data_IF_979636648480
#
_entry.id   IF_979636648480
#
_cell.length_a   1.000
_cell.length_b   1.000
_cell.length_c   1.000
_cell.angle_alpha   90.00
_cell.angle_beta   90.00
_cell.angle_gamma   90.00
#
_symmetry.space_group_name_H-M   'P 1'
#
loop_
_entity.id
_entity.type
_entity.pdbx_description
1 polymer ?
#
# COMPACT_ATOMS: atom_id res chain seq x y z
N UNK A 1 8.31 23.59 23.81
CA UNK A 1 10.19 23.47 23.70
C UNK A 1 9.88 21.83 24.02
N UNK A 2 10.52 21.46 23.43
CA UNK A 2 10.15 19.35 23.24
C UNK A 2 11.43 18.35 24.20
N UNK A 3 11.50 19.47 24.84
CA UNK A 3 12.65 19.16 26.49
C UNK A 3 11.88 17.66 27.82
N UNK A 4 10.78 17.46 27.61
CA UNK A 4 10.32 16.65 28.48
C UNK A 4 9.35 15.08 27.76
N UNK A 5 10.39 14.58 28.85
CA UNK A 5 10.22 12.84 28.81
C UNK A 5 8.91 12.61 27.71
N UNK A 6 9.50 11.27 26.89
CA UNK A 6 9.05 10.31 26.07
C UNK A 6 8.64 8.73 27.50
N UNK A 7 7.83 8.00 26.52
CA UNK A 7 6.71 6.92 27.17
C UNK A 7 6.72 5.84 26.00
N UNK A 8 7.51 4.75 26.05
CA UNK A 8 6.70 3.31 25.41
C UNK A 8 6.10 2.91 25.85
N UNK A 9 5.16 2.96 24.18
CA UNK A 9 3.54 2.26 24.72
C UNK A 9 3.37 1.02 23.94
N UNK A 10 2.93 -0.18 24.50
CA UNK A 10 3.02 -1.76 24.51
C UNK A 10 1.83 -2.12 23.77
N UNK A 11 0.40 -1.37 24.18
CA UNK A 11 -0.51 -1.66 23.59
C UNK A 11 -1.72 -2.15 24.70
N UNK A 12 -2.57 -1.77 24.70
CA UNK A 12 -3.83 -1.60 26.16
C UNK A 12 -3.38 -0.63 26.94
N UNK A 13 -2.50 0.47 27.07
CA UNK A 13 -1.78 1.15 27.94
C UNK A 13 -3.14 2.52 27.78
N UNK A 14 -3.56 3.17 28.61
CA UNK A 14 -3.97 3.98 28.82
C UNK A 14 -3.24 5.15 28.65
N UNK A 15 -3.34 6.37 27.67
CA UNK A 15 -2.21 7.13 27.73
C UNK A 15 -3.33 8.87 27.68
N UNK A 16 -3.01 9.29 28.78
CA UNK A 16 -3.53 10.89 29.10
C UNK A 16 -2.87 11.75 27.97
N UNK A 17 -3.40 12.43 26.66
CA UNK A 17 -2.50 13.33 26.34
C UNK A 17 -3.74 14.61 26.45
N UNK A 18 -3.74 15.70 26.57
CA UNK A 18 -4.64 16.50 25.99
C UNK A 18 -6.06 16.83 27.68
N UNK A 19 -5.44 16.11 28.21
CA UNK A 19 -6.76 15.66 29.81
C UNK A 19 -7.78 14.07 28.96
N UNK A 20 -7.47 14.07 28.16
CA UNK A 20 -8.19 12.46 27.52
C UNK A 20 -7.61 11.55 27.50
N UNK A 21 -8.35 10.65 28.06
CA UNK A 21 -7.85 9.24 28.62
C UNK A 21 -8.31 8.49 26.76
N UNK A 22 -6.81 7.79 26.68
CA UNK A 22 -6.88 7.52 25.19
C UNK A 22 -6.56 5.93 25.39
N UNK A 23 -7.12 5.03 24.92
CA UNK A 23 -7.10 3.76 25.31
C UNK A 23 -6.78 3.27 23.39
N UNK A 24 -5.50 2.48 23.44
CA UNK A 24 -4.89 2.15 22.48
C UNK A 24 -5.36 0.80 22.42
N UNK A 25 -5.48 0.34 21.16
CA UNK A 25 -6.28 -0.75 20.98
C UNK A 25 -5.39 -1.88 20.21
N UNK A 26 -4.11 -1.03 18.96
CA UNK A 26 -3.15 -2.16 18.56
C UNK A 26 -2.30 -1.00 18.43
N UNK A 27 -0.72 -2.27 18.58
CA UNK A 27 0.41 -1.13 17.97
C UNK A 27 1.37 -2.64 17.50
N UNK A 28 1.68 -2.92 16.51
CA UNK A 28 2.64 -3.24 16.57
C UNK A 28 4.52 -3.17 17.24
N UNK A 29 5.39 -4.40 17.34
CA UNK A 29 6.44 -4.20 18.43
C UNK A 29 7.47 -3.12 17.90
N UNK A 30 7.52 -2.52 16.81
CA UNK A 30 8.55 -2.14 16.35
C UNK A 30 8.34 -0.28 15.85
N UNK A 31 7.04 0.19 16.73
CA UNK A 31 7.00 1.63 16.67
C UNK A 31 6.45 1.84 18.36
N UNK A 32 7.73 0.99 19.22
CA UNK A 32 7.30 0.69 20.22
C UNK A 32 8.85 2.45 20.60
N UNK A 33 9.87 2.19 20.22
CA UNK A 33 10.76 3.04 20.48
C UNK A 33 10.97 4.77 19.57
N UNK A 34 9.71 5.13 19.07
CA UNK A 34 9.92 6.22 18.19
C UNK A 34 8.68 7.40 18.79
N UNK A 35 7.20 6.64 19.56
CA UNK A 35 6.36 7.49 19.29
C UNK A 35 6.45 8.97 20.72
N UNK A 36 6.69 9.96 20.19
CA UNK A 36 6.92 11.03 21.21
C UNK A 36 5.16 11.51 21.24
N UNK A 37 5.13 11.63 22.52
CA UNK A 37 3.50 12.22 22.92
C UNK A 37 3.75 13.50 23.63
N UNK A 38 3.05 14.67 23.75
CA UNK A 38 3.31 15.95 24.18
C UNK A 38 2.26 16.41 25.08
N UNK A 39 2.01 16.46 26.60
CA UNK A 39 1.30 17.01 27.63
C UNK A 39 0.77 18.67 27.67
N UNK A 40 -0.46 18.62 28.60
CA UNK A 40 -1.39 18.38 28.77
C UNK A 40 -2.71 19.44 28.62
N UNK A 41 -4.03 19.60 28.17
CA UNK A 41 -5.46 19.95 28.78
C UNK A 41 -6.40 19.41 27.94
N UNK A 42 -7.85 19.28 28.98
CA UNK A 42 -9.16 18.60 28.59
C UNK A 42 -9.46 17.38 27.40
N UNK A 43 -10.43 16.92 28.56
CA UNK A 43 -11.51 15.93 27.63
C UNK A 43 -11.81 15.63 26.43
N UNK A 44 -12.16 14.54 25.98
CA UNK A 44 -12.48 13.36 25.14
C UNK A 44 -11.68 11.83 24.84
N UNK A 45 -12.08 10.78 25.01
CA UNK A 45 -11.35 9.92 24.66
C UNK A 45 -10.99 9.46 23.07
N UNK A 46 -9.97 8.96 22.94
CA UNK A 46 -9.54 8.24 21.73
C UNK A 46 -9.31 6.74 21.45
N UNK A 47 -9.55 6.01 20.03
CA UNK A 47 -9.25 4.94 19.94
C UNK A 47 -7.95 4.91 18.91
N UNK A 48 -7.00 3.85 18.87
CA UNK A 48 -5.89 3.77 17.59
C UNK A 48 -6.62 2.13 17.14
N UNK A 49 -6.34 2.58 16.30
CA UNK A 49 -5.90 0.85 14.95
C UNK A 49 -4.94 1.14 14.03
N UNK A 50 -3.96 0.68 14.17
CA UNK A 50 -2.69 0.64 13.37
C UNK A 50 -2.82 -0.80 12.41
N UNK A 51 -2.62 -0.47 11.22
CA UNK A 51 -1.93 -1.57 10.49
C UNK A 51 -2.37 -1.95 8.89
N UNK A 52 -1.22 -1.28 7.58
CA UNK A 52 -2.22 -1.55 6.43
C UNK A 52 -1.38 -1.11 5.80
N UNK A 53 -1.29 0.25 5.55
CA UNK A 53 -0.83 1.30 4.48
C UNK A 53 0.66 1.34 4.89
N UNK A 54 1.01 1.50 5.50
CA UNK A 54 2.80 1.42 6.22
C UNK A 54 2.87 0.80 7.60
N UNK A 55 4.04 0.37 7.85
CA UNK A 55 4.14 -0.01 9.46
C UNK A 55 3.81 1.12 10.40
N UNK A 56 4.04 1.98 9.98
CA UNK A 56 3.54 3.50 11.40
C UNK A 56 2.14 4.01 11.09
N UNK A 57 1.01 3.73 9.58
CA UNK A 57 -0.17 4.25 9.75
C UNK A 57 -1.33 3.77 10.87
N UNK A 58 -1.38 5.01 11.35
CA UNK A 58 -2.41 5.16 12.33
C UNK A 58 -3.86 5.77 11.89
N UNK A 59 -4.94 5.05 12.76
CA UNK A 59 -6.20 5.68 12.68
C UNK A 59 -6.58 6.61 14.15
N UNK A 60 -7.04 7.31 14.06
CA UNK A 60 -7.94 7.53 15.45
C UNK A 60 -9.66 8.02 15.81
N UNK A 61 -10.49 7.01 16.46
CA UNK A 61 -11.43 6.80 16.51
C UNK A 61 -11.30 7.82 17.84
N UNK A 62 -12.60 9.10 17.63
CA UNK A 62 -12.81 9.98 18.19
C UNK A 62 -14.15 9.72 18.87
N UNK A 63 -14.39 9.24 20.44
CA UNK A 63 -15.25 8.77 21.20
C UNK A 63 -17.04 9.49 21.28
N UNK A 64 -16.30 10.56 21.34
CA UNK A 64 -17.71 11.68 21.47
C UNK A 64 -18.62 11.35 20.21
N UNK A 65 -18.30 11.51 19.14
CA UNK A 65 -18.88 12.08 18.27
C UNK A 65 -18.55 10.58 17.13
N UNK A 66 -18.03 9.36 17.61
CA UNK A 66 -17.85 8.06 17.11
C UNK A 66 -17.49 8.21 15.48
N UNK A 67 -16.34 9.24 15.41
CA UNK A 67 -16.07 9.99 14.08
C UNK A 67 -14.47 9.14 13.36
N UNK A 68 -14.13 8.49 12.90
CA UNK A 68 -13.08 7.94 12.43
C UNK A 68 -12.00 8.65 11.52
N UNK A 69 -10.71 8.78 11.92
CA UNK A 69 -9.72 9.76 11.48
C UNK A 69 -8.63 8.24 10.48
N UNK A 70 -8.90 8.20 9.68
CA UNK A 70 -8.29 6.81 9.21
C UNK A 70 -7.05 7.30 7.93
N UNK A 71 -6.38 8.51 8.19
CA UNK A 71 -5.16 8.59 6.96
C UNK A 71 -5.35 8.31 6.36
N UNK A 72 -4.38 7.59 5.40
CA UNK A 72 -4.34 7.29 4.12
C UNK A 72 -4.87 5.95 4.08
N UNK A 73 -5.43 4.95 4.91
CA UNK A 73 -5.73 3.71 4.88
C UNK A 73 -7.11 3.55 3.61
N UNK A 74 -7.79 4.61 3.76
CA UNK A 74 -8.78 4.99 2.74
C UNK A 74 -8.82 6.38 2.05
N UNK A 75 -8.99 6.31 0.65
CA UNK A 75 -8.78 8.28 0.11
C UNK A 75 -10.43 8.43 -0.19
N UNK A 76 -10.98 9.53 -0.50
CA UNK A 76 -12.19 9.60 -1.03
C UNK A 76 -12.62 9.34 -2.09
N UNK A 77 -11.69 9.07 -3.16
CA UNK A 77 -11.35 8.80 -4.33
C UNK A 77 -10.18 8.05 -4.58
N UNK A 78 -10.28 6.32 -5.36
CA UNK A 78 -9.66 5.63 -5.74
C UNK A 78 -9.03 4.75 -4.60
N UNK A 79 -8.29 4.20 -4.98
CA UNK A 79 -7.70 3.40 -3.98
C UNK A 79 -6.37 3.79 -3.06
N UNK A 80 -6.15 3.23 -1.65
CA UNK A 80 -4.74 4.05 -1.58
C UNK A 80 -3.48 3.19 -1.83
N UNK A 81 -2.68 3.81 -1.71
CA UNK A 81 -1.57 2.71 -2.43
C UNK A 81 -0.67 2.40 -0.90
N UNK A 82 -0.39 1.20 -1.11
CA UNK A 82 0.47 0.43 -0.04
C UNK A 82 1.92 -0.27 -0.15
N UNK A 83 2.77 1.11 0.67
CA UNK A 83 4.10 1.25 0.17
C UNK A 83 4.50 -0.50 0.75
N UNK A 84 5.34 -1.19 0.00
CA UNK A 84 5.77 -2.03 0.25
C UNK A 84 7.39 -2.03 0.72
N UNK A 85 8.21 -1.21 0.32
CA UNK A 85 9.27 -0.79 1.18
C UNK A 85 9.35 -0.04 2.71
N UNK A 86 8.20 0.39 2.73
CA UNK A 86 7.70 0.55 4.51
C UNK A 86 6.95 -0.37 5.18
N UNK A 87 7.45 -1.70 4.40
CA UNK A 87 6.42 -2.65 5.00
C UNK A 87 4.98 -2.76 5.31
N UNK A 88 4.12 -2.49 4.12
CA UNK A 88 2.65 -2.46 3.73
C UNK A 88 2.36 -3.74 3.66
N UNK A 89 1.90 -4.37 4.27
CA UNK A 89 1.13 -6.03 4.04
C UNK A 89 -0.15 -6.21 3.58
N UNK A 90 -1.00 -6.61 2.75
CA UNK A 90 -2.15 -7.03 1.97
C UNK A 90 -3.04 -7.37 3.51
N UNK A 91 -2.50 -8.55 3.86
CA UNK A 91 -3.38 -9.33 4.92
C UNK A 91 -3.67 -8.25 5.91
N UNK A 92 -2.85 -7.83 6.33
CA UNK A 92 -2.72 -6.64 7.85
C UNK A 92 -3.86 -5.82 7.49
N UNK A 93 -4.00 -5.19 5.62
CA UNK A 93 -4.58 -4.29 5.13
C UNK A 93 -5.97 -4.64 5.91
N UNK A 94 -6.45 -5.85 5.37
CA UNK A 94 -7.94 -6.46 5.33
C UNK A 94 -7.83 -6.53 6.62
N UNK A 95 -6.92 -7.22 7.65
CA UNK A 95 -7.56 -7.48 9.02
C UNK A 95 -7.93 -6.17 9.64
N UNK A 96 -6.95 -5.05 9.40
CA UNK A 96 -7.36 -3.74 10.12
C UNK A 96 -8.72 -2.91 9.37
N UNK A 97 -9.11 -3.43 8.32
CA UNK A 97 -10.20 -2.65 7.74
C UNK A 97 -11.18 -3.40 8.06
N UNK A 98 -11.52 -4.58 8.69
CA UNK A 98 -12.27 -5.69 9.08
C UNK A 98 -12.82 -5.08 10.55
N UNK A 99 -11.61 -4.59 11.24
CA UNK A 99 -11.75 -3.94 12.16
C UNK A 99 -11.96 -2.64 11.87
N UNK A 100 -11.93 -1.73 11.49
CA UNK A 100 -12.46 -0.63 11.64
C UNK A 100 -13.90 -0.76 11.08
N UNK A 101 -14.57 -1.70 10.48
CA UNK A 101 -15.80 -1.83 9.88
C UNK A 101 -16.91 -2.26 11.03
N UNK A 102 -16.11 -3.18 12.10
CA UNK A 102 -16.81 -3.42 13.66
C UNK A 102 -16.69 -2.57 14.62
N UNK A 103 -15.64 -1.58 14.66
CA UNK A 103 -16.16 -0.68 15.03
C UNK A 103 -17.86 0.25 14.72
N UNK A 104 -17.67 0.37 13.50
CA UNK A 104 -19.02 0.84 13.10
C UNK A 104 -19.08 2.39 13.31
N UNK A 105 -18.21 3.53 12.99
CA UNK A 105 -17.78 4.94 12.91
C UNK A 105 -19.14 5.44 12.31
N UNK A 106 -19.49 6.63 12.65
CA UNK A 106 -20.83 7.23 12.27
C UNK A 106 -20.05 8.11 10.73
N UNK A 107 -18.88 8.28 11.00
CA UNK A 107 -17.91 8.70 9.80
C UNK A 107 -16.35 8.79 9.55
N UNK A 108 -15.71 8.54 8.36
CA UNK A 108 -14.69 8.72 8.61
C UNK A 108 -14.39 9.84 7.58
N UNK A 109 -13.04 9.76 8.25
CA UNK A 109 -11.96 11.01 8.02
C UNK A 109 -10.75 10.87 6.93
N UNK A 110 -10.54 10.70 6.28
CA UNK A 110 -9.27 10.45 5.05
C UNK A 110 -8.51 11.44 5.15
N UNK A 111 -7.50 11.19 4.55
CA UNK A 111 -6.32 12.38 5.11
C UNK A 111 -6.30 13.12 3.36
N UNK A 112 -6.76 12.32 2.46
CA UNK A 112 -7.31 12.72 1.04
C UNK A 112 -8.81 12.34 0.81
N UNK A 113 -9.33 13.62 -0.07
CA UNK A 113 -11.07 13.58 -0.10
C UNK A 113 -11.67 14.20 0.98
N UNK A 114 -13.03 13.92 0.43
CA UNK A 114 -13.94 14.26 1.41
C UNK A 114 -14.45 13.66 2.72
N UNK A 115 -14.93 13.68 3.94
CA UNK A 115 -15.26 13.06 4.95
C UNK A 115 -16.47 12.38 4.35
N UNK A 116 -16.99 10.74 4.69
CA UNK A 116 -17.39 10.12 4.28
C UNK A 116 -18.46 9.72 5.49
N UNK A 117 -19.60 9.83 5.04
CA UNK A 117 -21.13 9.78 6.65
C UNK A 117 -21.43 8.20 6.13
N UNK A 118 -20.98 7.29 4.95
CA UNK A 118 -21.35 5.59 5.09
C UNK A 118 -20.27 4.94 5.06
N UNK A 119 -19.16 4.99 6.22
CA UNK A 119 -18.38 4.30 6.57
C UNK A 119 -18.23 2.77 6.02
N UNK A 120 -19.32 1.95 6.58
CA UNK A 120 -19.32 0.97 6.08
C UNK A 120 -19.28 0.18 4.60
N UNK A 121 -20.13 1.40 3.56
CA UNK A 121 -19.99 1.15 2.51
C UNK A 121 -19.04 1.43 1.52
N UNK A 122 -18.23 2.49 2.06
CA UNK A 122 -16.85 2.69 1.87
C UNK A 122 -15.90 1.78 1.88
N UNK A 123 -15.61 1.29 2.81
CA UNK A 123 -14.78 -0.31 3.51
C UNK A 123 -14.96 -0.95 2.71
N UNK A 124 -16.40 -1.68 2.48
CA UNK A 124 -17.00 -2.25 2.02
C UNK A 124 -16.75 -2.30 0.57
N UNK A 125 -16.67 -1.24 -0.18
CA UNK A 125 -15.74 -1.02 -1.59
C UNK A 125 -14.47 -1.01 -1.79
N UNK A 126 -13.83 -0.80 -0.65
CA UNK A 126 -12.39 -1.51 -0.50
C UNK A 126 -12.13 -2.50 -0.80
N UNK A 127 -12.39 -2.85 0.55
CA UNK A 127 -12.59 -4.56 0.42
C UNK A 127 -12.51 -5.35 -1.18
N UNK A 128 -13.91 -4.90 -1.48
CA UNK A 128 -14.26 -5.72 -2.76
C UNK A 128 -13.30 -5.35 -3.50
N UNK A 129 -12.94 -4.20 -4.11
CA UNK A 129 -11.68 -3.37 -5.09
C UNK A 129 -10.37 -4.42 -4.68
N UNK A 130 -10.27 -5.01 -3.56
CA UNK A 130 -8.98 -5.53 -3.25
C UNK A 130 -8.98 -6.77 -3.71
N UNK A 131 -9.92 -7.50 -3.71
CA UNK A 131 -10.82 -9.06 -3.87
C UNK A 131 -10.63 -8.92 -5.01
N UNK A 132 -11.68 -8.16 -5.84
CA UNK A 132 -11.74 -8.29 -7.46
C UNK A 132 -10.61 -8.07 -7.74
N UNK A 133 -9.02 -7.33 -7.18
CA UNK A 133 -7.92 -7.27 -7.88
C UNK A 133 -7.00 -8.63 -8.24
N UNK A 134 -7.22 -9.26 -6.85
CA UNK A 134 -6.74 -10.86 -6.24
C UNK A 134 -7.29 -11.67 -7.64
N UNK A 135 -8.94 -11.24 -7.82
CA UNK A 135 -9.66 -12.36 -8.48
C UNK A 135 -8.93 -12.11 -9.86
N UNK A 136 -8.53 -10.79 -10.95
CA UNK A 136 -7.94 -10.80 -11.79
C UNK A 136 -6.52 -11.41 -12.15
N UNK A 137 -5.98 -10.99 -10.84
CA UNK A 137 -4.37 -11.76 -10.97
C UNK A 137 -4.51 -13.39 -11.11
N UNK A 138 -5.31 -13.63 -9.93
CA UNK A 138 -5.36 -15.01 -9.89
C UNK A 138 -5.70 -16.00 -11.53
N UNK A 139 -6.92 -14.76 -12.40
CA UNK A 139 -6.79 -15.21 -13.99
C UNK A 139 -5.84 -14.87 -14.66
N UNK A 140 -5.03 -14.07 -14.42
CA UNK A 140 -3.44 -13.76 -15.32
C UNK A 140 -2.87 -15.29 -15.21
N UNK A 141 -2.32 -15.60 -14.14
CA UNK A 141 -1.85 -16.70 -13.67
C UNK A 141 -2.42 -17.83 -14.11
N UNK A 142 -3.84 -18.32 -14.40
CA UNK A 142 -4.60 -19.01 -14.57
C UNK A 142 -4.23 -19.88 -16.11
N UNK A 143 -4.41 -18.73 -16.81
CA UNK A 143 -4.15 -18.18 -18.25
C UNK A 143 -2.56 -18.07 -18.44
N UNK A 144 -1.51 -18.40 -17.55
CA UNK A 144 -0.41 -18.86 -18.00
C UNK A 144 0.61 -17.76 -17.39
N UNK A 145 0.17 -16.62 -17.03
CA UNK A 145 0.86 -15.08 -16.98
C UNK A 145 2.22 -15.86 -15.71
N UNK A 146 3.37 -15.67 -15.85
CA UNK A 146 4.09 -16.29 -15.02
C UNK A 146 5.87 -15.04 -14.62
N UNK A 147 5.25 -13.94 -15.64
CA UNK A 147 6.11 -12.63 -14.42
C UNK A 147 5.20 -12.23 -13.99
N UNK A 148 5.76 -10.69 -13.55
CA UNK A 148 5.50 -9.25 -13.32
C UNK A 148 4.84 -8.79 -14.12
N UNK A 149 5.43 -8.83 -15.10
CA UNK A 149 5.01 -7.97 -16.25
C UNK A 149 3.56 -8.45 -16.81
N UNK A 150 3.97 -9.76 -17.25
CA UNK A 150 2.56 -10.38 -17.52
C UNK A 150 1.40 -9.90 -17.10
N UNK A 151 1.07 -10.29 -15.17
CA UNK A 151 0.15 -10.09 -14.77
C UNK A 151 -0.10 -8.79 -14.73
N UNK A 152 0.79 -8.00 -14.86
CA UNK A 152 0.48 -6.70 -15.14
C UNK A 152 -0.17 -6.11 -16.41
N UNK A 153 0.52 -6.86 -17.00
CA UNK A 153 -0.19 -6.51 -18.86
C UNK A 153 -1.49 -7.11 -18.39
N UNK A 154 -1.92 -7.81 -17.78
CA UNK A 154 -3.29 -8.39 -18.00
C UNK A 154 -4.07 -7.37 -16.81
N UNK A 155 -3.78 -7.66 -15.96
CA UNK A 155 -4.61 -6.91 -14.37
C UNK A 155 -4.56 -5.19 -14.95
N UNK A 156 -3.99 -4.75 -15.51
CA UNK A 156 -3.61 -3.47 -16.02
C UNK A 156 -3.65 -2.76 -17.16
N UNK A 157 -4.05 -3.87 -18.13
CA UNK A 157 -4.32 -3.53 -19.71
C UNK A 157 -4.86 -2.30 -19.97
N UNK A 158 -6.26 -1.76 -19.35
CA UNK A 158 -6.65 -0.50 -19.68
C UNK A 158 -6.14 1.00 -19.23
N UNK A 159 -4.56 0.78 -18.13
CA UNK A 159 -4.06 1.75 -17.61
C UNK A 159 -2.78 1.91 -17.85
N UNK A 160 -2.83 3.33 -18.21
CA UNK A 160 -1.84 4.10 -18.90
C UNK A 160 -0.26 3.18 -18.53
N UNK A 161 0.58 3.00 -19.11
CA UNK A 161 1.30 2.46 -19.06
C UNK A 161 2.76 3.23 -17.53
N UNK A 162 2.82 4.51 -17.76
CA UNK A 162 3.34 5.37 -16.91
C UNK A 162 2.66 5.21 -15.50
N UNK A 163 1.68 4.36 -15.01
CA UNK A 163 1.43 4.07 -13.63
C UNK A 163 1.50 2.30 -13.76
N UNK A 164 2.22 1.77 -14.56
CA UNK A 164 2.30 0.03 -13.85
C UNK A 164 3.64 0.20 -13.18
N UNK A 165 4.45 0.92 -13.04
CA UNK A 165 5.30 1.12 -12.02
C UNK A 165 4.63 0.87 -10.15
N UNK A 166 4.42 1.85 -10.12
CA UNK A 166 2.89 1.71 -8.90
C UNK A 166 2.28 0.56 -8.54
N UNK A 167 1.25 0.22 -9.64
CA UNK A 167 0.97 -1.08 -9.86
C UNK A 167 1.48 -2.24 -9.76
N UNK A 168 3.10 -2.19 -9.84
CA UNK A 168 3.92 -3.44 -9.72
C UNK A 168 3.96 -4.04 -8.29
N UNK A 169 4.22 -2.42 -7.64
CA UNK A 169 4.32 -2.63 -5.94
C UNK A 169 3.13 -3.10 -5.77
N UNK A 170 1.08 -2.90 -6.27
CA UNK A 170 0.45 -3.16 -6.04
C UNK A 170 0.14 -5.04 -5.98
N UNK A 171 0.32 -5.07 -7.17
CA UNK A 171 0.84 -6.70 -7.38
C UNK A 171 1.61 -7.49 -6.97
N UNK A 172 2.44 -7.19 -6.38
CA UNK A 172 3.64 -8.17 -5.53
C UNK A 172 3.01 -8.12 -4.14
N UNK A 173 1.86 -7.14 -3.50
CA UNK A 173 1.37 -7.23 -2.41
C UNK A 173 0.53 -8.43 -2.19
N UNK A 174 -0.28 -8.01 -2.89
CA UNK A 174 -1.44 -8.91 -3.29
C UNK A 174 -1.60 -10.64 -3.71
N UNK A 175 0.12 -11.06 -4.83
CA UNK A 175 0.80 -11.83 -4.82
C UNK A 175 0.62 -12.79 -3.56
N UNK A 176 1.93 -11.57 -2.49
CA UNK A 176 2.29 -12.47 -1.85
C UNK A 176 1.08 -12.81 -0.68
N UNK A 177 0.34 -12.17 -0.08
CA UNK A 177 -0.98 -12.23 0.20
C UNK A 177 -1.82 -13.69 0.00
N UNK A 178 -1.96 -13.67 -1.37
CA UNK A 178 -2.70 -15.10 -2.25
C UNK A 178 -2.02 -16.31 -1.68
N UNK A 179 -0.16 -16.12 -1.96
CA UNK A 179 0.79 -16.91 -1.10
C UNK A 179 0.58 -17.66 0.26
N UNK A 180 0.53 -16.09 0.83
CA UNK A 180 0.24 -16.77 2.63
C UNK A 180 -1.18 -17.51 2.75
N UNK A 181 -2.50 -17.45 1.81
CA UNK A 181 -3.71 -18.24 1.67
C UNK A 181 -3.43 -19.64 1.15
N UNK A 182 -2.54 -19.50 0.35
CA UNK A 182 -2.24 -21.15 0.01
C UNK A 182 -2.96 -21.18 -1.44
N UNK A 183 -3.68 -19.81 -2.10
CA UNK A 183 -4.62 -19.85 -3.32
C UNK A 183 -3.75 -19.57 -4.22
N UNK A 184 -2.62 -19.91 -4.45
CA UNK A 184 -1.97 -19.99 -5.74
C UNK A 184 -2.00 -21.19 -6.49
N UNK A 185 -2.19 -21.16 -7.79
CA UNK A 185 -1.94 -22.56 -8.64
C UNK A 185 -0.56 -23.20 -8.22
N UNK A 186 -1.00 -24.47 -8.00
CA UNK A 186 0.50 -25.23 -7.68
C UNK A 186 1.45 -25.29 -8.28
N UNK A 187 1.30 -24.87 -9.94
CA UNK A 187 2.43 -25.14 -10.73
C UNK A 187 3.27 -23.56 -10.82
N UNK A 188 2.59 -22.27 -9.64
CA UNK A 188 3.16 -21.30 -9.87
C UNK A 188 4.11 -21.02 -8.73
N UNK A 189 5.22 -20.65 -9.11
CA UNK A 189 6.37 -21.02 -8.10
C UNK A 189 6.26 -19.17 -7.80
N UNK A 190 6.25 -18.76 -6.35
CA UNK A 190 6.61 -17.39 -6.09
C UNK A 190 7.70 -17.21 -6.14
N UNK A 191 8.83 -17.55 -5.83
CA UNK A 191 10.14 -17.46 -6.01
C UNK A 191 10.38 -17.22 -7.92
N UNK A 192 9.89 -17.89 -8.36
CA UNK A 192 10.54 -17.44 -9.66
C UNK A 192 9.76 -16.40 -10.27
N UNK A 193 8.40 -15.75 -9.91
CA UNK A 193 8.15 -14.69 -10.19
C UNK A 193 8.76 -13.42 -8.85
N UNK A 194 8.79 -13.70 -8.21
CA UNK A 194 9.66 -12.54 -7.54
C UNK A 194 11.04 -12.23 -7.83
N UNK A 195 11.99 -13.16 -8.50
CA UNK A 195 13.27 -12.89 -9.82
C UNK A 195 12.54 -12.05 -10.70
N UNK A 196 11.04 -12.20 -11.54
CA UNK A 196 10.91 -11.40 -12.68
C UNK A 196 10.59 -9.59 -12.27
N UNK A 197 10.78 -9.51 -10.71
CA UNK A 197 10.69 -8.17 -10.10
C UNK A 197 11.37 -7.23 -10.30
N UNK A 198 11.41 -5.80 -9.95
CA UNK A 198 13.04 -5.38 -9.44
C UNK A 198 13.42 -4.98 -11.07
N UNK A 199 14.26 -4.91 -11.23
CA UNK A 199 15.37 -4.94 -12.67
C UNK A 199 14.84 -5.38 -13.76
N UNK A 200 14.47 -6.52 -14.03
CA UNK A 200 13.73 -7.39 -15.27
C UNK A 200 12.24 -7.12 -15.12
N UNK A 201 11.69 -6.43 -14.33
CA UNK A 201 10.34 -5.80 -14.75
C UNK A 201 10.67 -4.26 -15.56
N UNK A 202 11.35 -3.43 -14.71
CA UNK A 202 11.77 -2.15 -14.97
C UNK A 202 12.41 -2.14 -16.83
N UNK A 203 13.25 -3.45 -16.78
CA UNK A 203 13.71 -3.59 -18.40
C UNK A 203 12.88 -4.33 -19.50
N UNK A 204 12.07 -4.87 -18.91
CA UNK A 204 10.62 -5.11 -20.15
C UNK A 204 9.97 -3.91 -20.22
N UNK A 205 9.16 -3.47 -19.17
CA UNK A 205 8.69 -2.16 -19.40
C UNK A 205 8.94 -1.16 -20.03
N UNK A 206 10.18 -1.04 -19.96
CA UNK A 206 11.17 0.24 -20.49
C UNK A 206 11.58 -0.31 -22.29
N UNK A 207 11.62 -1.24 -22.52
CA UNK A 207 11.51 -1.71 -23.85
C UNK A 207 9.90 -1.70 -24.39
N UNK A 208 8.86 -1.96 -23.55
CA UNK A 208 7.65 -2.00 -23.77
C UNK A 208 6.87 -0.49 -24.69
N UNK A 209 7.50 0.19 -23.56
CA UNK A 209 7.59 1.76 -23.76
C UNK A 209 7.85 1.95 -24.89
N UNK A 210 9.13 2.01 -25.03
CA UNK A 210 9.59 2.13 -26.75
C UNK A 210 9.34 1.89 -27.72
N UNK A 211 9.09 0.36 -27.81
CA UNK A 211 8.32 -0.39 -28.75
C UNK A 211 7.09 -0.16 -29.14
N UNK A 212 6.01 0.56 -28.40
CA UNK A 212 4.63 1.30 -28.36
C UNK A 212 5.15 2.60 -29.50
N UNK A 213 6.26 3.26 -29.11
CA UNK A 213 6.05 4.81 -30.01
C UNK A 213 5.22 5.90 -29.22
N UNK A 214 5.09 5.19 -27.77
CA UNK A 214 4.09 5.93 -26.63
C UNK A 214 4.51 7.48 -26.34
N UNK A 215 3.52 8.08 -26.85
CA UNK A 215 3.17 9.38 -26.17
C UNK A 215 3.03 9.85 -24.65
N UNK A 216 4.47 9.06 -24.04
CA UNK A 216 4.25 9.66 -22.59
C UNK A 216 3.72 11.03 -22.23
N UNK A 217 2.60 11.29 -21.67
CA UNK A 217 1.91 12.37 -21.70
C UNK A 217 2.98 13.37 -20.83
N UNK A 218 3.92 12.82 -19.91
CA UNK A 218 4.66 14.00 -19.26
C UNK A 218 6.50 13.63 -19.90
N UNK A 219 6.76 15.13 -20.45
CA UNK A 219 7.78 15.21 -20.94
C UNK A 219 9.47 14.86 -19.72
N UNK A 220 9.05 14.90 -18.46
CA UNK A 220 10.27 14.42 -17.85
C UNK A 220 10.59 12.91 -17.79
N UNK A 221 9.73 12.28 -17.65
CA UNK A 221 9.61 10.80 -17.74
C UNK A 221 9.66 10.29 -18.92
N UNK A 222 9.69 11.01 -20.34
CA UNK A 222 10.40 10.23 -21.28
C UNK A 222 11.58 10.31 -21.47
N UNK A 223 12.27 11.77 -21.28
CA UNK A 223 13.89 12.15 -21.34
C UNK A 223 14.40 10.99 -19.91
N UNK A 224 14.11 10.77 -18.89
CA UNK A 224 14.40 9.75 -18.05
C UNK A 224 14.56 8.49 -18.76
N UNK A 225 13.26 8.00 -19.41
CA UNK A 225 13.14 6.49 -19.64
C UNK A 225 14.10 6.10 -21.00
N UNK A 226 14.51 7.16 -21.83
CA UNK A 226 15.05 7.54 -22.74
C UNK A 226 16.55 7.17 -22.69
N UNK A 227 16.85 8.25 -21.16
CA UNK A 227 18.19 8.15 -21.17
C UNK A 227 18.55 6.92 -19.88
N UNK A 228 17.48 6.25 -19.18
CA UNK A 228 17.58 4.98 -18.42
C UNK A 228 18.28 4.17 -19.89
N UNK A 229 17.60 3.67 -20.91
CA UNK A 229 17.32 3.16 -21.97
C UNK A 229 19.00 2.83 -22.80
N UNK A 230 19.15 4.35 -22.94
CA UNK A 230 20.61 4.48 -23.65
C UNK A 230 21.64 3.65 -22.88
N UNK A 231 21.65 3.98 -21.29
CA UNK A 231 22.60 3.89 -20.33
C UNK A 231 22.56 2.18 -20.13
N UNK A 232 21.64 1.54 -20.67
CA UNK A 232 21.61 0.05 -21.26
C UNK A 232 22.19 -0.43 -21.60
N UNK A 233 21.76 0.13 -22.85
CA UNK A 233 22.27 -0.18 -24.13
C UNK A 233 23.85 -0.34 -24.28
N UNK A 234 24.16 1.24 -24.05
CA UNK A 234 25.68 1.25 -24.00
C UNK A 234 26.30 0.68 -23.17
N UNK A 235 25.75 0.25 -22.05
CA UNK A 235 26.82 -0.92 -21.12
C UNK A 235 26.40 -2.12 -21.53
N UNK A 236 25.55 -2.62 -22.43
CA UNK A 236 25.46 -3.92 -23.05
C UNK A 236 26.44 -3.73 -24.08
N UNK A 237 26.34 -2.92 -24.89
CA UNK A 237 27.53 -2.57 -25.96
C UNK A 237 29.11 -2.45 -25.43
N UNK A 238 29.49 -1.91 -24.80
CA UNK A 238 30.67 -1.63 -23.93
C UNK A 238 30.99 -3.42 -23.51
N UNK A 239 29.74 -3.68 -23.09
CA UNK A 239 30.08 -5.09 -22.19
C UNK A 239 31.10 -6.50 -23.44
N UNK A 240 30.08 -6.04 -24.00
CA UNK A 240 30.11 -6.93 -25.66
C UNK A 240 31.43 -6.76 -26.55
N UNK A 241 32.05 -5.01 -26.26
CA UNK A 241 33.12 -5.45 -27.12
C UNK A 241 34.44 -5.64 -26.47
N UNK A 242 34.50 -5.68 -24.71
CA UNK A 242 35.37 -5.86 -23.50
C UNK A 242 35.57 -7.49 -23.51
N UNK A 243 34.34 -8.45 -23.50
CA UNK A 243 34.28 -9.84 -23.90
C UNK A 243 35.17 -10.50 -25.04
#
# INVERSE_FOLDING_TARGET
DWSLGYTSVSGAEEICIGGQRLRIISAPVRILDSMKVARPCLLLGWIFLIQGHTDGHMALLHVSTHSLIVGDHCVGQGSAVLDMTAGGNMAEYFKTTYKLMELSPHALIPMHGRVNLWPKYMLCGYLKNRRNRESSILEAIENGAKTLFDIIAYTYADVDRTLWIPAASNVRLHVDHLAQQDKLPKEFSVQKFQRTCGLRFLSRWTLACLRSGFQLKHPKLRTAILLGAVLIAGFAIWYSIRS
#
